data_IF_726352355193
#
_entry.id   IF_726352355193
#
_cell.length_a   1.000
_cell.length_b   1.000
_cell.length_c   1.000
_cell.angle_alpha   90.00
_cell.angle_beta   90.00
_cell.angle_gamma   90.00
#
_symmetry.space_group_name_H-M   'P 1'
#
loop_
_entity.id
_entity.type
_entity.pdbx_description
1 polymer ?
#
# COMPACT_ATOMS: atom_id res chain seq x y z
N UNK A 1 -51.72 21.08 -14.36
CA UNK A 1 -51.15 19.91 -14.66
C UNK A 1 -49.50 20.14 -14.85
N UNK A 2 -49.10 21.21 -14.13
CA UNK A 2 -48.15 21.98 -14.54
C UNK A 2 -46.45 21.01 -13.53
N UNK A 3 -47.01 20.44 -12.31
CA UNK A 3 -45.91 19.93 -11.76
C UNK A 3 -45.26 18.85 -12.52
N UNK A 4 -45.31 18.30 -13.59
CA UNK A 4 -45.12 17.12 -14.50
C UNK A 4 -44.01 17.47 -15.39
N UNK A 5 -43.83 18.91 -15.83
CA UNK A 5 -42.59 18.87 -16.96
C UNK A 5 -41.38 19.43 -15.67
N UNK A 6 -41.67 20.60 -14.77
CA UNK A 6 -40.69 21.02 -13.64
C UNK A 6 -39.61 20.08 -13.58
N UNK A 7 -40.35 19.14 -12.80
CA UNK A 7 -39.36 17.68 -12.18
C UNK A 7 -38.88 16.84 -13.33
N UNK A 8 -38.85 16.82 -14.63
CA UNK A 8 -38.27 15.97 -15.45
C UNK A 8 -37.06 15.71 -15.62
N UNK A 9 -36.34 16.81 -15.87
CA UNK A 9 -35.02 17.00 -15.30
C UNK A 9 -34.30 16.34 -14.03
N UNK A 10 -34.91 16.72 -13.02
CA UNK A 10 -34.29 16.30 -11.88
C UNK A 10 -34.71 14.54 -11.63
N UNK A 11 -35.80 14.21 -12.22
CA UNK A 11 -36.22 12.57 -12.38
C UNK A 11 -35.13 11.99 -13.24
N UNK A 12 -34.90 12.51 -14.50
CA UNK A 12 -33.79 12.17 -15.53
C UNK A 12 -32.32 11.56 -14.40
N UNK A 13 -31.51 12.68 -13.71
CA UNK A 13 -31.01 13.00 -13.03
C UNK A 13 -30.62 11.73 -12.08
N UNK A 14 -32.28 11.68 -11.01
CA UNK A 14 -32.37 10.40 -10.54
C UNK A 14 -32.38 9.54 -10.95
N UNK A 15 -33.22 9.10 -12.35
CA UNK A 15 -32.97 7.32 -13.13
C UNK A 15 -31.36 7.57 -13.14
N UNK A 16 -30.24 8.55 -13.55
CA UNK A 16 -29.02 8.39 -14.09
C UNK A 16 -28.97 7.79 -12.67
N UNK A 17 -28.56 8.09 -11.73
CA UNK A 17 -28.19 8.29 -9.92
C UNK A 17 -28.05 6.93 -9.73
N UNK A 18 -29.54 6.36 -9.56
CA UNK A 18 -29.98 4.78 -9.19
C UNK A 18 -29.64 3.86 -10.25
N UNK A 19 -29.34 3.93 -11.29
CA UNK A 19 -28.61 3.01 -12.18
C UNK A 19 -26.89 3.04 -12.01
N UNK A 20 -26.02 4.29 -11.93
CA UNK A 20 -24.65 4.24 -11.45
C UNK A 20 -24.54 3.50 -10.14
N UNK A 21 -25.10 3.25 -9.37
CA UNK A 21 -24.53 2.48 -8.06
C UNK A 21 -24.64 0.69 -8.99
N UNK A 22 -23.66 0.10 -9.47
CA UNK A 22 -23.30 -1.05 -9.94
C UNK A 22 -23.44 -1.92 -8.29
N UNK A 23 -23.91 -1.90 -7.57
CA UNK A 23 -23.74 -2.84 -6.52
C UNK A 23 -24.55 -3.92 -6.81
N UNK A 24 -23.95 -5.32 -6.16
CA UNK A 24 -24.42 -6.82 -6.79
C UNK A 24 -25.31 -6.96 -6.01
N UNK A 25 -25.89 -6.13 -5.10
CA UNK A 25 -27.07 -6.15 -4.28
C UNK A 25 -28.57 -6.85 -5.03
N UNK A 26 -29.14 -7.48 -4.54
CA UNK A 26 -30.32 -7.85 -5.40
C UNK A 26 -31.41 -6.76 -6.18
N UNK A 27 -31.38 -6.04 -5.04
CA UNK A 27 -32.43 -4.43 -5.56
C UNK A 27 -32.14 -3.57 -6.75
N UNK A 28 -30.49 -3.73 -6.78
CA UNK A 28 -29.89 -2.68 -7.69
C UNK A 28 -29.32 -3.53 -9.03
N UNK A 29 -29.47 -4.70 -8.62
CA UNK A 29 -29.02 -6.13 -9.55
C UNK A 29 -30.54 -5.74 -10.81
N UNK A 30 -31.75 -5.54 -10.45
CA UNK A 30 -33.09 -5.36 -10.98
C UNK A 30 -33.09 -4.26 -12.20
N UNK A 31 -32.05 -3.26 -11.92
CA UNK A 31 -32.49 -1.81 -12.37
C UNK A 31 -31.03 -2.33 -13.85
N UNK A 32 -30.39 -3.08 -13.60
CA UNK A 32 -28.74 -3.17 -14.52
C UNK A 32 -28.93 -4.00 -15.93
N UNK A 33 -28.67 -3.66 -16.38
CA UNK A 33 -28.50 -4.52 -17.94
C UNK A 33 -28.01 -5.57 -17.90
N UNK A 34 -27.11 -5.37 -16.71
CA UNK A 34 -26.39 -6.94 -16.90
C UNK A 34 -27.32 -7.68 -15.94
N UNK A 35 -28.53 -7.31 -15.40
CA UNK A 35 -29.32 -8.66 -14.26
C UNK A 35 -29.04 -9.91 -14.45
N UNK A 36 -29.03 -10.20 -15.71
CA UNK A 36 -28.80 -11.67 -16.13
C UNK A 36 -27.48 -12.41 -16.23
N UNK A 37 -26.39 -11.32 -16.25
CA UNK A 37 -25.41 -11.98 -15.74
C UNK A 37 -24.88 -11.99 -14.59
N UNK A 38 -25.02 -10.37 -14.25
CA UNK A 38 -24.90 -10.72 -12.87
C UNK A 38 -25.00 -11.44 -11.31
N UNK A 39 -24.48 -11.99 -11.14
CA UNK A 39 -24.42 -13.16 -9.43
C UNK A 39 -23.67 -12.46 -8.44
N UNK A 40 -24.11 -12.77 -7.60
CA UNK A 40 -23.15 -12.67 -5.72
C UNK A 40 -22.05 -12.92 -6.18
N UNK A 41 -21.17 -12.33 -5.70
CA UNK A 41 -19.80 -12.67 -5.41
C UNK A 41 -19.09 -13.20 -6.93
N UNK A 42 -19.49 -12.45 -7.79
CA UNK A 42 -18.65 -12.33 -9.13
C UNK A 42 -17.53 -11.43 -9.50
N UNK A 43 -16.14 -11.64 -9.84
CA UNK A 43 -15.29 -11.18 -10.31
C UNK A 43 -15.36 -10.09 -11.24
N UNK A 44 -15.25 -9.46 -11.31
CA UNK A 44 -14.95 -8.83 -12.60
C UNK A 44 -14.64 -8.96 -13.82
N UNK A 45 -13.54 -9.88 -14.01
CA UNK A 45 -13.16 -10.91 -14.96
C UNK A 45 -13.91 -11.89 -15.33
N UNK A 46 -14.53 -11.90 -14.31
CA UNK A 46 -16.08 -13.57 -14.44
C UNK A 46 -17.08 -13.01 -15.25
N UNK A 47 -17.39 -11.30 -14.79
CA UNK A 47 -18.50 -10.90 -15.20
C UNK A 47 -18.57 -10.33 -16.86
N UNK A 48 -17.01 -9.61 -17.22
CA UNK A 48 -16.78 -9.83 -18.27
C UNK A 48 -16.96 -10.99 -19.23
N UNK A 49 -16.12 -11.55 -18.77
CA UNK A 49 -16.29 -12.94 -19.47
C UNK A 49 -17.88 -14.18 -19.82
N UNK A 50 -18.41 -13.84 -19.02
CA UNK A 50 -20.11 -13.97 -19.23
C UNK A 50 -20.80 -12.59 -19.71
N UNK A 51 -20.48 -11.75 -20.24
CA UNK A 51 -20.98 -10.38 -20.52
C UNK A 51 -20.43 -10.83 -22.42
N UNK A 52 -19.35 -11.10 -22.62
CA UNK A 52 -18.42 -11.26 -24.04
C UNK A 52 -19.59 -12.93 -24.57
N UNK A 53 -19.58 -13.89 -23.45
CA UNK A 53 -20.84 -15.02 -23.80
C UNK A 53 -21.81 -15.25 -24.53
N UNK A 54 -22.01 -13.77 -23.60
CA UNK A 54 -23.80 -13.89 -24.01
C UNK A 54 -24.15 -12.57 -25.28
N UNK A 55 -23.21 -11.69 -25.63
CA UNK A 55 -23.18 -10.94 -26.91
C UNK A 55 -22.46 -11.77 -27.82
N UNK A 56 -21.92 -12.61 -27.73
CA UNK A 56 -21.58 -13.39 -29.00
C UNK A 56 -22.72 -14.31 -29.12
N UNK A 57 -23.73 -14.88 -28.41
CA UNK A 57 -24.62 -15.97 -28.65
C UNK A 57 -25.81 -14.97 -29.35
N UNK A 58 -25.55 -13.30 -28.75
CA UNK A 58 -26.58 -12.58 -29.51
C UNK A 58 -26.19 -12.41 -30.68
N UNK A 59 -25.23 -11.90 -31.23
CA UNK A 59 -24.84 -11.75 -32.21
C UNK A 59 -24.88 -12.89 -33.94
N UNK A 60 -25.14 -14.55 -33.00
CA UNK A 60 -25.22 -15.45 -33.95
C UNK A 60 -26.02 -15.74 -33.81
N UNK A 61 -27.64 -15.33 -33.50
CA UNK A 61 -29.05 -15.07 -33.42
C UNK A 61 -29.33 -16.62 -32.49
N UNK A 62 -28.73 -16.51 -31.03
CA UNK A 62 -29.17 -17.31 -30.19
C UNK A 62 -28.50 -18.79 -30.30
N UNK A 63 -29.09 -19.64 -29.49
CA UNK A 63 -28.13 -20.56 -28.71
C UNK A 63 -27.76 -21.87 -30.45
N UNK A 64 -28.96 -22.02 -31.38
CA UNK A 64 -29.47 -22.97 -32.63
C UNK A 64 -28.34 -22.61 -33.76
N UNK A 65 -27.70 -21.67 -33.44
CA UNK A 65 -26.59 -21.06 -34.31
C UNK A 65 -25.28 -21.02 -33.81
N UNK A 66 -25.00 -21.59 -32.69
CA UNK A 66 -23.46 -21.48 -32.12
C UNK A 66 -23.05 -22.90 -32.69
N UNK A 67 -22.47 -22.85 -33.46
CA UNK A 67 -21.31 -23.85 -34.13
C UNK A 67 -20.20 -24.13 -32.70
N UNK A 68 -20.12 -25.43 -31.94
CA UNK A 68 -19.35 -25.83 -31.21
C UNK A 68 -18.26 -26.20 -32.46
N UNK A 69 -17.10 -25.38 -32.39
CA UNK A 69 -15.73 -25.40 -33.41
C UNK A 69 -14.69 -26.54 -32.10
N UNK A 70 -14.10 -27.22 -32.67
CA UNK A 70 -12.64 -28.08 -32.88
C UNK A 70 -12.03 -27.43 -31.41
N UNK A 71 -11.52 -25.78 -31.86
CA UNK A 71 -10.66 -25.05 -31.21
C UNK A 71 -11.30 -24.72 -29.89
N UNK A 72 -13.00 -24.36 -29.88
CA UNK A 72 -13.46 -24.40 -28.38
C UNK A 72 -13.31 -25.36 -27.55
N UNK A 73 -13.17 -26.62 -27.60
CA UNK A 73 -13.54 -27.74 -27.13
C UNK A 73 -12.08 -28.26 -26.69
N UNK A 74 -10.91 -28.17 -27.20
CA UNK A 74 -9.61 -27.84 -26.87
C UNK A 74 -9.28 -26.67 -26.04
N UNK A 75 -9.80 -25.62 -25.69
CA UNK A 75 -9.78 -24.32 -24.88
C UNK A 75 -10.62 -24.92 -23.87
N UNK A 76 -11.93 -25.51 -24.10
CA UNK A 76 -12.45 -26.17 -22.36
C UNK A 76 -11.52 -27.11 -21.94
N UNK A 77 -10.67 -28.16 -22.62
CA UNK A 77 -10.31 -28.88 -21.80
C UNK A 77 -8.73 -28.57 -21.41
N UNK A 78 -8.28 -27.15 -21.79
CA UNK A 78 -7.17 -26.62 -21.16
C UNK A 78 -7.61 -25.67 -19.48
N UNK A 79 -8.95 -25.72 -19.79
CA UNK A 79 -9.57 -24.74 -18.74
C UNK A 79 -9.27 -24.49 -17.29
N UNK A 80 -9.50 -26.38 -17.43
CA UNK A 80 -9.01 -26.55 -15.63
C UNK A 80 -7.79 -26.26 -15.13
N UNK A 81 -6.40 -27.02 -16.06
CA UNK A 81 -5.23 -26.35 -15.99
C UNK A 81 -5.15 -24.95 -16.02
N UNK A 82 -5.43 -23.89 -16.71
CA UNK A 82 -5.44 -22.43 -16.24
C UNK A 82 -5.75 -21.83 -15.10
N UNK A 83 -6.67 -22.39 -14.40
CA UNK A 83 -7.67 -21.79 -13.34
C UNK A 83 -6.44 -22.60 -12.45
N UNK A 84 -5.94 -23.58 -12.34
CA UNK A 84 -4.95 -23.99 -11.32
C UNK A 84 -3.79 -23.34 -11.39
N UNK A 85 -2.99 -23.01 -12.73
CA UNK A 85 -2.15 -22.24 -12.71
C UNK A 85 -2.32 -20.42 -12.28
N UNK A 86 -3.66 -20.24 -12.54
CA UNK A 86 -3.99 -18.93 -11.78
C UNK A 86 -4.08 -18.98 -10.56
N UNK A 87 -4.53 -19.93 -9.43
CA UNK A 87 -4.61 -20.25 -8.26
C UNK A 87 -3.59 -20.13 -7.83
N UNK A 88 -2.50 -20.70 -8.02
CA UNK A 88 -1.15 -20.73 -8.10
C UNK A 88 -0.10 -19.62 -8.36
N UNK A 89 -0.44 -19.02 -9.17
CA UNK A 89 -0.16 -17.10 -9.00
C UNK A 89 -0.62 -16.74 -8.50
N UNK A 90 -2.03 -16.49 -8.02
CA UNK A 90 -2.52 -15.78 -6.74
C UNK A 90 -1.53 -16.23 -5.74
N UNK A 91 -1.53 -17.25 -5.05
CA UNK A 91 -0.95 -17.83 -3.83
C UNK A 91 0.80 -17.41 -4.21
N UNK A 92 1.26 -17.82 -4.31
CA UNK A 92 2.55 -16.70 -5.02
C UNK A 92 2.83 -15.63 -4.68
N UNK A 93 2.04 -14.54 -5.54
CA UNK A 93 1.91 -13.42 -5.47
C UNK A 93 1.56 -13.29 -3.90
N UNK A 94 0.25 -13.53 -3.80
CA UNK A 94 0.31 -13.05 -2.23
C UNK A 94 1.30 -13.32 -1.17
N UNK A 95 2.33 -14.37 -1.44
CA UNK A 95 3.29 -14.27 -0.78
C UNK A 95 4.58 -13.33 -1.09
N UNK A 96 4.64 -13.23 -2.37
CA UNK A 96 5.98 -12.13 -2.35
C UNK A 96 5.34 -10.35 -1.88
N UNK A 97 3.70 -10.75 -1.97
CA UNK A 97 3.31 -9.13 -1.06
C UNK A 97 3.84 -9.08 0.20
N UNK A 98 3.15 -10.23 0.91
CA UNK A 98 3.73 -10.34 2.07
C UNK A 98 5.58 -9.96 2.21
N UNK A 99 6.13 -10.81 1.31
CA UNK A 99 7.86 -10.28 1.69
C UNK A 99 7.99 -9.26 1.39
N UNK A 100 7.57 -8.46 0.19
CA UNK A 100 8.11 -7.20 -0.02
C UNK A 100 7.48 -5.92 0.88
N UNK A 101 5.94 -6.30 1.20
CA UNK A 101 6.08 -5.41 2.73
C UNK A 101 6.64 -5.76 3.74
N UNK A 102 6.78 -6.87 4.41
CA UNK A 102 8.13 -6.66 5.54
C UNK A 102 9.23 -6.47 4.99
N UNK A 103 10.14 -6.63 3.99
CA UNK A 103 11.11 -5.83 3.71
C UNK A 103 11.13 -4.16 3.61
N UNK A 104 10.07 -3.61 3.29
CA UNK A 104 9.61 -2.10 2.86
C UNK A 104 9.30 -1.93 4.83
N UNK A 105 8.90 -2.58 5.30
CA UNK A 105 9.10 -2.14 6.57
C UNK A 105 10.14 -2.20 7.55
N UNK A 106 11.10 -3.02 7.10
CA UNK A 106 12.36 -3.16 7.73
C UNK A 106 13.56 -1.93 7.02
N UNK A 107 13.28 -1.44 6.19
CA UNK A 107 14.04 -1.04 5.02
C UNK A 107 13.37 0.78 5.72
N UNK A 108 12.21 0.85 6.00
CA UNK A 108 11.40 2.36 6.39
C UNK A 108 12.43 2.40 8.36
N UNK A 109 12.19 1.25 8.82
CA UNK A 109 12.84 1.68 9.93
C UNK A 109 14.42 1.37 10.13
N UNK A 110 15.18 0.86 9.34
CA UNK A 110 16.36 0.93 9.05
C UNK A 110 17.09 2.20 8.52
N UNK A 111 16.18 2.90 8.06
CA UNK A 111 16.30 4.38 7.31
C UNK A 111 15.87 5.57 8.27
N UNK A 112 14.81 4.96 9.40
CA UNK A 112 14.70 5.95 10.41
C UNK A 112 16.01 6.12 11.35
N UNK A 113 16.28 5.01 11.97
CA UNK A 113 17.53 4.51 12.21
C UNK A 113 19.01 5.39 12.51
N UNK A 114 18.80 4.93 10.94
CA UNK A 114 20.18 5.81 10.07
C UNK A 114 20.37 7.20 10.62
N UNK A 115 19.04 7.89 10.38
CA UNK A 115 18.85 9.36 10.08
C UNK A 115 18.86 9.83 12.06
N UNK A 116 18.45 9.11 12.78
CA UNK A 116 18.71 9.12 14.62
C UNK A 116 20.27 9.06 14.51
N UNK A 117 20.79 7.97 14.50
CA UNK A 117 22.74 7.89 14.03
C UNK A 117 23.06 9.39 14.00
N UNK A 118 23.02 10.06 12.79
CA UNK A 118 23.65 10.79 12.23
C UNK A 118 23.48 12.37 12.88
N UNK A 119 21.76 12.41 13.85
CA UNK A 119 21.80 13.20 14.14
C UNK A 119 22.25 13.47 15.87
N UNK A 120 22.03 11.65 16.73
CA UNK A 120 23.35 12.15 17.45
C UNK A 120 24.93 12.08 17.17
N UNK A 121 25.22 11.66 15.90
CA UNK A 121 27.04 12.00 15.70
C UNK A 121 26.73 13.92 15.78
N UNK A 122 25.81 14.24 14.88
CA UNK A 122 26.02 16.13 14.94
C UNK A 122 25.65 16.96 16.46
N UNK A 123 24.70 16.25 16.93
CA UNK A 123 24.67 16.74 18.70
C UNK A 123 25.89 16.78 19.55
N UNK A 124 26.33 15.76 19.21
CA UNK A 124 27.88 14.90 20.15
C UNK A 124 28.92 16.16 19.50
N UNK A 125 28.97 16.13 18.48
CA UNK A 125 29.84 17.31 17.88
C UNK A 125 29.70 19.03 18.39
N UNK A 126 28.36 18.93 18.68
CA UNK A 126 27.77 20.59 18.61
C UNK A 126 28.67 20.75 20.25
N UNK A 127 27.82 19.61 21.07
CA UNK A 127 28.07 19.66 22.51
C UNK A 127 29.47 19.90 22.89
N UNK A 128 29.95 18.85 22.57
CA UNK A 128 32.16 19.36 22.47
C UNK A 128 31.76 20.44 21.95
N UNK A 129 31.95 21.47 20.32
CA UNK A 129 32.41 21.87 20.02
C UNK A 129 31.82 23.26 21.60
N UNK A 130 30.94 23.68 22.06
CA UNK A 130 30.51 24.51 22.76
C UNK A 130 30.77 24.09 23.91
N UNK A 131 31.26 23.33 24.42
CA UNK A 131 31.94 23.04 25.72
C UNK A 131 33.11 23.51 25.86
N UNK A 132 33.95 23.54 24.44
CA UNK A 132 35.62 24.04 24.31
C UNK A 132 35.27 25.48 24.52
N UNK A 133 34.26 26.09 23.43
CA UNK A 133 33.75 26.98 23.42
C UNK A 133 33.96 27.95 24.78
N UNK A 134 32.79 27.28 25.55
CA UNK A 134 32.86 27.39 27.08
C UNK A 134 33.93 27.48 28.12
N UNK A 135 34.99 26.41 27.77
CA UNK A 135 36.35 26.40 28.66
C UNK A 135 37.19 27.68 28.01
N UNK A 136 37.23 27.69 26.63
CA UNK A 136 37.72 28.92 26.19
C UNK A 136 37.52 30.64 26.73
N UNK A 137 36.06 30.53 26.64
CA UNK A 137 35.33 32.14 27.75
C UNK A 137 35.82 31.94 29.37
N UNK A 138 36.37 30.74 30.07
CA UNK A 138 36.75 30.50 31.38
C UNK A 138 37.65 31.03 31.55
N UNK A 139 38.83 30.40 30.70
CA UNK A 139 40.55 31.42 30.82
C UNK A 139 40.07 32.63 30.16
N UNK A 140 39.63 33.10 29.58
CA UNK A 140 39.59 34.51 29.28
C UNK A 140 39.13 35.27 30.71
N UNK A 141 37.68 34.80 30.95
CA UNK A 141 36.80 35.85 32.06
C UNK A 141 37.52 35.30 33.63
N UNK A 142 39.07 34.00 33.47
CA UNK A 142 39.27 34.02 34.85
C UNK A 142 38.25 33.50 35.78
N UNK A 143 37.25 33.04 35.33
CA UNK A 143 35.73 32.75 36.45
C UNK A 143 35.01 31.39 36.40
N UNK A 144 34.80 30.64 37.03
CA UNK A 144 34.76 29.02 37.44
C UNK A 144 33.25 28.60 37.06
N UNK A 145 32.19 29.72 36.40
CA UNK A 145 30.95 28.84 36.25
C UNK A 145 30.96 28.54 34.86
N UNK A 146 31.56 29.06 34.13
CA UNK A 146 31.57 28.90 32.35
C UNK A 146 32.35 27.50 32.48
N UNK A 147 33.36 26.66 33.27
CA UNK A 147 33.67 25.07 33.44
C UNK A 147 32.58 24.38 34.20
N UNK A 148 31.89 25.11 34.64
CA UNK A 148 31.04 24.00 35.71
C UNK A 148 29.70 23.77 33.93
N UNK A 149 29.90 24.66 33.32
CA UNK A 149 28.87 24.59 32.24
C UNK A 149 29.80 24.25 30.96
N UNK A 150 30.66 23.75 30.79
CA UNK A 150 31.46 22.86 29.85
C UNK A 150 31.96 21.61 30.68
N UNK A 151 31.90 21.07 31.41
CA UNK A 151 31.51 19.80 32.38
C UNK A 151 30.34 19.45 32.06
N UNK A 152 29.17 20.07 32.24
CA UNK A 152 27.70 19.36 32.77
C UNK A 152 27.63 19.35 31.01
N UNK A 153 28.19 19.73 29.60
CA UNK A 153 27.77 19.62 28.23
C UNK A 153 28.58 18.41 27.97
N UNK A 154 29.98 18.06 28.39
CA UNK A 154 30.86 16.86 28.92
C UNK A 154 29.88 15.61 28.48
N UNK A 155 29.25 15.72 29.85
CA UNK A 155 28.66 14.31 30.51
C UNK A 155 27.25 14.52 29.50
N UNK A 156 26.68 14.92 29.21
CA UNK A 156 25.67 14.88 28.37
C UNK A 156 26.37 14.66 26.79
N UNK A 157 26.83 15.03 26.42
CA UNK A 157 27.85 14.26 25.37
C UNK A 157 28.10 12.48 25.55
N UNK A 158 28.66 12.58 26.75
CA UNK A 158 29.24 11.09 27.01
C UNK A 158 27.97 10.20 26.99
N UNK A 159 26.56 11.03 27.21
CA UNK A 159 25.49 10.20 27.39
C UNK A 159 24.86 9.90 26.55
N UNK A 160 24.99 10.66 25.28
CA UNK A 160 24.41 10.72 23.70
C UNK A 160 25.03 10.10 23.24
N UNK A 161 26.75 9.31 23.84
CA UNK A 161 27.80 8.76 23.03
C UNK A 161 27.04 7.12 23.30
N UNK A 162 26.82 6.72 24.49
CA UNK A 162 26.19 5.52 24.94
C UNK A 162 24.78 5.22 24.14
N UNK A 163 23.78 6.36 23.96
CA UNK A 163 22.88 6.26 23.32
C UNK A 163 23.14 5.64 21.82
N UNK A 164 23.80 6.37 21.37
CA UNK A 164 24.70 5.97 19.81
C UNK A 164 25.40 4.71 19.73
N UNK A 165 25.82 4.08 20.71
CA UNK A 165 26.42 2.59 20.26
C UNK A 165 25.36 1.55 20.05
N UNK A 166 24.51 1.99 21.23
CA UNK A 166 22.80 1.17 21.62
C UNK A 166 22.13 0.90 20.31
N UNK A 167 21.82 2.54 19.86
CA UNK A 167 21.20 2.83 18.22
C UNK A 167 22.00 2.01 17.10
N UNK A 168 23.25 2.02 16.91
CA UNK A 168 24.53 1.48 16.17
C UNK A 168 24.48 -0.18 15.90
N UNK A 169 24.19 -0.58 17.60
CA UNK A 169 23.76 -2.22 17.40
C UNK A 169 22.60 -2.69 16.96
N UNK A 170 21.30 -1.73 17.22
CA UNK A 170 20.16 -2.20 16.83
C UNK A 170 19.96 -2.04 15.21
N UNK A 171 20.56 -0.71 14.71
CA UNK A 171 20.81 -1.13 13.29
C UNK A 171 21.58 -2.32 12.38
N UNK A 172 22.54 -2.81 13.18
CA UNK A 172 23.55 -3.61 12.69
C UNK A 172 22.30 -5.40 12.71
N UNK A 173 21.72 -5.26 14.01
CA UNK A 173 20.60 -5.88 14.02
C UNK A 173 19.87 -6.07 13.04
N UNK A 174 19.10 -4.89 12.64
CA UNK A 174 17.91 -4.58 11.43
C UNK A 174 18.05 -4.75 10.09
N UNK A 175 20.06 -4.67 10.14
CA UNK A 175 20.30 -4.72 8.85
C UNK A 175 20.64 -6.43 8.34
N UNK A 176 20.91 -6.68 9.50
CA UNK A 176 21.13 -8.21 9.77
C UNK A 176 20.09 -9.34 9.34
N UNK A 177 18.77 -8.73 9.86
CA UNK A 177 17.54 -9.36 9.51
C UNK A 177 16.89 -9.01 8.08
N UNK A 178 17.37 -7.65 7.92
CA UNK A 178 17.49 -7.47 5.90
C UNK A 178 17.93 -7.96 5.20
N UNK A 179 19.08 -8.64 5.47
CA UNK A 179 20.02 -9.43 4.44
C UNK A 179 19.70 -10.58 4.76
N UNK A 180 18.74 -11.44 5.55
CA UNK A 180 18.00 -12.56 5.60
C UNK A 180 16.89 -13.21 5.82
N UNK A 181 15.97 -11.81 4.89
CA UNK A 181 14.40 -11.73 4.32
C UNK A 181 14.37 -12.09 2.99
#
# INVERSE_FOLDING_TARGET
>A
MTGKEMYSRVWNLVCVLLILSHGQASIERGFSVNKEVSTQNLSENSLIACRVIKDHIKSVGGLKGLVVSKELLQSAQVTRQKYHTHLEAQKTEKEREKKCMKRRLVEEEVGTLRKKIKMLESDIKLLFTDANKASDKADELRSFAPITKANTMRRRAKDKEEELEVTKKELNEKVHLLNNI
#
